data_IF_454405558199
#
_entry.id   IF_454405558199
#
_cell.length_a   1.000
_cell.length_b   1.000
_cell.length_c   1.000
_cell.angle_alpha   90.00
_cell.angle_beta   90.00
_cell.angle_gamma   90.00
#
_symmetry.space_group_name_H-M   'P 1'
#
loop_
_entity.id
_entity.type
_entity.pdbx_description
1 polymer ?
#
# COMPACT_ATOMS: atom_id res chain seq x y z
N UNK A 1 36.71 -32.13 5.47
CA UNK A 1 37.29 -30.98 5.73
C UNK A 1 38.70 -30.30 6.87
N UNK A 2 39.50 -31.87 6.61
CA UNK A 2 40.64 -31.73 7.40
C UNK A 2 42.07 -31.76 5.72
N UNK A 3 41.75 -32.19 4.68
CA UNK A 3 42.71 -32.38 3.58
C UNK A 3 42.82 -30.69 2.97
N UNK A 4 42.51 -29.85 2.81
CA UNK A 4 42.88 -28.83 2.10
C UNK A 4 44.00 -27.79 3.00
N UNK A 5 44.08 -28.10 4.30
CA UNK A 5 44.98 -27.08 5.35
C UNK A 5 46.88 -27.89 5.24
N UNK A 6 47.19 -28.42 4.41
CA UNK A 6 48.33 -29.41 4.38
C UNK A 6 49.11 -28.43 2.98
N UNK A 7 48.61 -27.99 2.08
CA UNK A 7 49.12 -27.46 0.93
C UNK A 7 49.37 -26.48 0.82
N UNK A 8 48.41 -25.37 1.40
CA UNK A 8 48.90 -24.26 1.69
C UNK A 8 50.07 -23.30 2.06
N UNK A 9 50.10 -23.91 2.95
CA UNK A 9 51.63 -23.66 3.81
C UNK A 9 52.86 -22.99 3.51
N UNK A 10 53.45 -23.44 2.08
CA UNK A 10 54.52 -23.41 1.87
C UNK A 10 55.05 -22.57 0.66
N UNK A 11 54.00 -21.02 0.09
CA UNK A 11 53.96 -20.28 -0.59
C UNK A 11 54.12 -18.93 0.27
N UNK A 12 54.12 -19.07 1.46
CA UNK A 12 54.44 -17.78 2.12
C UNK A 12 55.56 -17.37 3.12
N UNK A 13 56.98 -17.58 2.53
CA UNK A 13 57.69 -16.86 2.92
C UNK A 13 59.32 -16.45 2.02
N UNK A 14 59.20 -15.11 1.83
CA UNK A 14 60.44 -14.48 1.10
C UNK A 14 60.04 -13.32 1.06
N UNK A 15 59.83 -12.54 2.11
CA UNK A 15 60.02 -11.19 1.87
C UNK A 15 60.44 -10.60 3.94
N UNK A 16 61.74 -10.56 3.60
CA UNK A 16 62.46 -9.22 4.96
C UNK A 16 63.60 -10.09 5.33
N UNK A 17 64.49 -9.04 5.57
CA UNK A 17 66.02 -9.05 6.53
C UNK A 17 67.18 -9.38 5.43
N UNK A 18 67.67 -8.23 4.83
CA UNK A 18 69.41 -8.11 4.56
C UNK A 18 69.96 -7.52 5.87
N UNK A 19 70.92 -8.08 6.36
CA UNK A 19 72.13 -7.82 7.21
C UNK A 19 71.89 -8.20 8.47
N UNK A 20 72.88 -8.57 9.08
CA UNK A 20 74.65 -8.13 9.68
C UNK A 20 74.79 -9.59 10.34
N UNK A 21 76.65 -9.61 10.48
CA UNK A 21 77.33 -10.29 11.24
C UNK A 21 77.51 -11.17 11.40
N UNK A 22 78.73 -11.68 10.49
CA UNK A 22 80.00 -12.36 11.28
C UNK A 22 79.74 -13.76 11.68
N UNK A 23 80.71 -14.64 10.75
CA UNK A 23 81.53 -15.72 11.39
C UNK A 23 81.96 -16.37 12.51
N UNK A 24 81.36 -18.22 12.26
CA UNK A 24 82.58 -18.93 12.88
C UNK A 24 82.01 -20.40 12.46
N UNK A 25 83.03 -21.02 11.92
CA UNK A 25 83.66 -22.14 11.48
C UNK A 25 82.97 -23.37 12.34
N UNK A 26 82.43 -24.36 11.69
CA UNK A 26 82.72 -25.54 12.03
C UNK A 26 82.29 -26.54 10.96
N UNK A 27 82.94 -27.42 10.40
CA UNK A 27 82.39 -28.57 9.79
C UNK A 27 81.88 -29.25 10.22
N UNK A 28 81.11 -30.10 9.39
CA UNK A 28 80.31 -31.67 9.96
C UNK A 28 79.68 -32.43 8.78
N UNK A 29 80.35 -33.17 7.49
CA UNK A 29 79.07 -33.24 6.89
C UNK A 29 78.32 -34.53 8.04
N UNK A 30 77.58 -34.81 7.49
CA UNK A 30 76.08 -36.16 7.30
C UNK A 30 75.15 -35.77 6.43
N UNK A 31 75.08 -36.73 5.22
CA UNK A 31 73.48 -37.39 5.27
C UNK A 31 72.61 -36.33 4.46
N UNK A 32 73.02 -36.03 3.27
CA UNK A 32 72.33 -35.59 1.98
C UNK A 32 71.54 -36.84 1.39
N UNK A 33 69.94 -36.83 2.05
CA UNK A 33 69.26 -37.71 1.50
C UNK A 33 68.01 -36.61 1.27
N UNK A 34 68.34 -35.33 0.15
CA UNK A 34 67.19 -34.43 -0.47
C UNK A 34 66.29 -35.34 -1.86
N UNK A 35 65.50 -36.10 -1.01
CA UNK A 35 64.14 -36.50 -1.43
C UNK A 35 63.77 -35.21 -2.13
N UNK A 36 64.31 -34.52 -3.33
CA UNK A 36 64.13 -33.83 -4.20
C UNK A 36 62.10 -33.93 -4.08
N UNK A 37 61.58 -32.60 -3.51
CA UNK A 37 60.34 -32.62 -3.80
C UNK A 37 60.13 -31.81 -5.43
N UNK A 38 59.66 -33.10 -6.32
CA UNK A 38 59.01 -32.83 -7.36
C UNK A 38 57.46 -32.31 -7.24
N UNK A 39 57.38 -30.67 -6.93
CA UNK A 39 56.65 -30.18 -6.82
C UNK A 39 56.45 -28.93 -7.36
N UNK A 40 56.94 -29.16 -8.56
CA UNK A 40 57.02 -27.97 -9.60
C UNK A 40 56.09 -27.80 -10.92
N UNK A 41 54.90 -28.67 -10.82
CA UNK A 41 54.13 -29.12 -11.36
C UNK A 41 52.97 -28.11 -11.31
N UNK A 42 52.57 -28.34 -9.94
CA UNK A 42 50.84 -28.00 -9.28
C UNK A 42 50.72 -25.97 -9.60
N UNK A 43 51.86 -25.13 -9.94
CA UNK A 43 51.67 -24.13 -9.93
C UNK A 43 50.82 -23.42 -11.25
N UNK A 44 51.72 -23.70 -12.24
CA UNK A 44 51.14 -24.15 -13.49
C UNK A 44 49.88 -24.70 -14.16
N UNK A 45 49.24 -25.42 -13.35
CA UNK A 45 48.17 -25.75 -13.37
C UNK A 45 46.99 -24.89 -12.45
N UNK A 46 47.42 -24.42 -11.45
CA UNK A 46 46.26 -23.49 -10.68
C UNK A 46 46.50 -22.20 -11.55
N UNK A 47 47.49 -21.51 -12.39
CA UNK A 47 47.79 -20.12 -13.46
C UNK A 47 46.76 -20.77 -14.01
N UNK A 48 46.94 -21.91 -15.48
CA UNK A 48 46.22 -22.09 -16.32
C UNK A 48 44.57 -22.72 -15.71
N UNK A 49 43.90 -23.05 -15.00
CA UNK A 49 43.03 -23.05 -13.99
C UNK A 49 41.95 -21.69 -14.28
N UNK A 50 42.72 -21.13 -13.37
CA UNK A 50 42.37 -19.16 -13.56
C UNK A 50 42.39 -18.73 -14.70
N UNK A 51 43.34 -18.54 -15.48
CA UNK A 51 42.76 -18.50 -17.01
C UNK A 51 41.67 -18.88 -17.62
N UNK A 52 41.51 -20.30 -17.57
CA UNK A 52 39.88 -20.82 -17.70
C UNK A 52 39.50 -19.84 -17.66
N UNK A 53 39.38 -19.89 -16.11
CA UNK A 53 37.64 -19.07 -15.88
C UNK A 53 37.89 -17.52 -16.05
N UNK A 54 38.71 -16.92 -15.94
CA UNK A 54 39.10 -15.83 -16.23
C UNK A 54 38.32 -15.47 -17.60
N UNK A 55 38.74 -16.10 -18.51
CA UNK A 55 38.00 -15.91 -19.87
C UNK A 55 36.56 -16.44 -20.31
N UNK A 56 36.19 -17.35 -19.04
CA UNK A 56 34.98 -17.72 -18.78
C UNK A 56 33.90 -16.52 -18.20
N UNK A 57 34.49 -15.88 -17.56
CA UNK A 57 33.94 -14.51 -16.61
C UNK A 57 34.20 -13.51 -18.12
N UNK A 58 35.03 -13.13 -19.04
CA UNK A 58 35.21 -12.28 -19.75
C UNK A 58 34.04 -12.37 -21.27
N UNK A 59 33.53 -13.67 -21.73
CA UNK A 59 33.07 -13.75 -22.53
C UNK A 59 31.42 -14.12 -21.99
N UNK A 60 30.97 -14.57 -20.50
CA UNK A 60 29.67 -14.08 -20.35
C UNK A 60 29.56 -12.67 -19.89
N UNK A 61 30.30 -12.02 -19.63
CA UNK A 61 30.40 -10.46 -19.80
C UNK A 61 30.53 -9.76 -20.93
N UNK A 62 30.84 -10.21 -22.16
CA UNK A 62 30.22 -9.55 -23.31
C UNK A 62 28.98 -10.20 -24.10
N UNK A 63 29.04 -11.37 -23.52
CA UNK A 63 27.86 -11.99 -24.10
C UNK A 63 26.69 -12.87 -23.17
N UNK A 64 26.08 -12.49 -22.25
CA UNK A 64 25.51 -12.96 -21.07
C UNK A 64 24.84 -14.51 -21.59
N UNK A 65 23.97 -14.35 -22.98
CA UNK A 65 23.22 -15.12 -23.23
C UNK A 65 24.13 -16.49 -23.17
N UNK A 66 25.42 -16.39 -23.49
CA UNK A 66 26.24 -17.44 -23.30
C UNK A 66 26.43 -18.70 -22.52
N UNK A 67 26.01 -17.76 -21.42
CA UNK A 67 26.50 -18.36 -20.09
C UNK A 67 26.26 -20.20 -19.99
N UNK A 68 25.31 -20.68 -20.65
CA UNK A 68 25.56 -22.46 -20.03
C UNK A 68 26.64 -22.79 -21.40
N UNK A 69 26.81 -22.45 -22.31
CA UNK A 69 28.06 -22.81 -23.16
C UNK A 69 29.09 -22.62 -22.53
N UNK A 70 29.15 -21.34 -22.18
CA UNK A 70 30.65 -21.03 -21.26
C UNK A 70 30.96 -21.68 -20.30
N UNK A 71 29.82 -22.19 -19.18
CA UNK A 71 29.97 -22.70 -18.26
C UNK A 71 30.81 -24.27 -18.53
N UNK A 72 29.78 -25.28 -19.48
CA UNK A 72 30.47 -25.89 -20.12
C UNK A 72 32.00 -26.20 -20.25
N UNK A 73 31.95 -25.48 -21.00
CA UNK A 73 33.66 -25.14 -21.86
C UNK A 73 34.07 -24.62 -20.61
N UNK A 74 33.79 -24.17 -19.71
CA UNK A 74 34.93 -23.91 -18.21
C UNK A 74 35.36 -24.86 -17.88
N UNK A 75 34.36 -25.98 -17.91
CA UNK A 75 34.28 -27.60 -17.11
C UNK A 75 35.25 -28.27 -17.36
N UNK A 76 35.36 -28.64 -19.22
CA UNK A 76 35.69 -29.60 -20.23
C UNK A 76 37.26 -29.24 -20.12
N UNK A 77 37.94 -27.60 -19.82
CA UNK A 77 39.05 -27.08 -20.33
C UNK A 77 39.84 -26.90 -18.91
N UNK A 78 39.35 -27.41 -17.71
CA UNK A 78 40.02 -27.51 -16.68
C UNK A 78 40.84 -28.12 -16.62
N UNK A 79 42.00 -27.83 -15.98
CA UNK A 79 43.71 -28.78 -15.93
C UNK A 79 43.32 -30.11 -15.92
N UNK A 80 43.91 -31.41 -15.98
CA UNK A 80 43.21 -32.72 -15.46
C UNK A 80 43.49 -33.14 -14.11
N UNK A 81 45.01 -32.16 -13.59
CA UNK A 81 45.18 -32.33 -12.24
C UNK A 81 44.60 -31.33 -11.20
N UNK A 82 43.76 -30.88 -11.58
CA UNK A 82 42.86 -30.05 -10.77
C UNK A 82 42.14 -30.78 -10.04
N UNK A 83 41.56 -31.00 -8.74
CA UNK A 83 40.60 -31.51 -8.36
C UNK A 83 39.08 -31.85 -8.87
N UNK A 84 38.78 -32.64 -8.97
CA UNK A 84 37.84 -33.72 -9.35
C UNK A 84 36.54 -33.03 -8.35
N UNK A 85 36.43 -32.18 -7.81
CA UNK A 85 35.55 -31.62 -7.03
C UNK A 85 35.00 -30.00 -7.66
N UNK A 86 36.53 -29.65 -7.88
CA UNK A 86 36.31 -28.44 -8.44
C UNK A 86 35.43 -28.26 -10.00
N UNK A 87 35.82 -29.55 -10.57
CA UNK A 87 35.58 -29.75 -11.80
C UNK A 87 33.85 -30.29 -11.58
N UNK A 88 33.70 -31.07 -10.77
CA UNK A 88 32.16 -31.24 -10.95
C UNK A 88 31.35 -30.07 -9.99
N UNK A 89 31.50 -29.18 -8.95
CA UNK A 89 31.20 -27.82 -9.25
C UNK A 89 30.78 -26.88 -10.20
N UNK A 90 31.67 -26.85 -11.06
CA UNK A 90 31.41 -26.07 -12.74
C UNK A 90 30.79 -26.93 -12.82
N UNK A 91 30.34 -28.04 -13.54
CA UNK A 91 29.59 -28.84 -14.10
C UNK A 91 28.22 -28.92 -13.57
N UNK A 92 28.26 -28.91 -11.99
CA UNK A 92 26.67 -28.89 -11.10
C UNK A 92 26.10 -27.59 -11.24
N UNK A 93 27.19 -26.34 -11.58
CA UNK A 93 26.78 -25.62 -11.60
C UNK A 93 25.74 -24.87 -13.03
N UNK A 94 26.35 -25.42 -14.05
CA UNK A 94 25.95 -25.25 -15.27
C UNK A 94 24.43 -26.08 -15.26
N UNK A 95 24.36 -27.54 -14.78
CA UNK A 95 23.24 -28.45 -14.32
C UNK A 95 22.33 -27.50 -13.84
N UNK A 96 21.90 -27.27 -12.67
CA UNK A 96 21.08 -26.62 -11.77
C UNK A 96 20.29 -25.71 -12.22
N UNK A 97 21.66 -24.49 -12.54
CA UNK A 97 21.18 -23.30 -13.11
C UNK A 97 20.02 -23.32 -14.51
N UNK A 98 19.71 -24.93 -15.25
CA UNK A 98 19.30 -25.05 -16.23
C UNK A 98 17.64 -25.41 -15.65
N UNK A 99 18.35 -26.74 -14.45
CA UNK A 99 17.06 -27.53 -14.24
C UNK A 99 16.08 -26.24 -12.94
N UNK A 100 16.70 -25.47 -12.56
CA UNK A 100 16.21 -23.99 -12.10
C UNK A 100 15.08 -23.24 -12.99
N UNK A 101 16.26 -23.01 -13.65
CA UNK A 101 15.17 -21.90 -14.89
C UNK A 101 14.31 -22.57 -15.52
N UNK A 102 14.12 -24.03 -15.29
CA UNK A 102 12.69 -24.56 -16.32
C UNK A 102 11.40 -24.32 -15.60
N UNK A 103 11.68 -24.10 -14.19
CA UNK A 103 10.36 -24.81 -13.59
C UNK A 103 9.87 -22.92 -12.78
N UNK A 104 10.76 -22.39 -12.16
CA UNK A 104 10.01 -20.92 -11.17
C UNK A 104 11.34 -19.48 -11.41
N UNK A 105 12.33 -19.79 -12.63
CA UNK A 105 13.00 -19.16 -12.67
C UNK A 105 12.02 -17.39 -13.51
N UNK A 106 11.80 -16.36 -12.95
CA UNK A 106 11.20 -15.20 -13.57
C UNK A 106 12.11 -14.00 -14.31
N UNK A 107 13.56 -14.39 -14.13
CA UNK A 107 14.37 -13.52 -14.60
C UNK A 107 14.97 -13.55 -15.95
N UNK A 108 15.30 -12.56 -16.12
CA UNK A 108 16.00 -12.47 -17.79
C UNK A 108 17.83 -13.23 -17.90
N UNK A 109 17.99 -13.35 -19.22
CA UNK A 109 19.25 -14.01 -19.32
C UNK A 109 20.60 -13.42 -18.91
N UNK A 110 20.64 -12.03 -19.14
CA UNK A 110 21.36 -11.47 -18.16
C UNK A 110 21.83 -11.64 -16.78
N UNK A 111 21.02 -11.59 -15.80
CA UNK A 111 20.84 -12.34 -14.47
C UNK A 111 21.12 -13.73 -14.60
N UNK A 112 20.99 -14.25 -15.09
CA UNK A 112 22.05 -16.01 -15.15
C UNK A 112 23.45 -15.90 -15.57
N UNK A 113 23.82 -14.78 -16.57
CA UNK A 113 25.32 -14.39 -16.68
C UNK A 113 26.00 -13.95 -15.60
N UNK A 114 25.18 -13.13 -14.92
CA UNK A 114 25.82 -12.15 -13.20
C UNK A 114 25.78 -13.14 -12.61
N UNK A 115 25.11 -14.22 -12.11
CA UNK A 115 25.14 -15.37 -11.13
C UNK A 115 26.10 -16.40 -12.00
N UNK A 116 26.70 -16.82 -12.94
CA UNK A 116 27.53 -17.87 -13.48
C UNK A 116 29.13 -16.92 -13.38
N UNK A 117 28.73 -15.89 -13.87
CA UNK A 117 30.55 -14.84 -12.88
C UNK A 117 30.44 -14.88 -11.91
N UNK A 118 29.78 -14.70 -11.12
CA UNK A 118 29.39 -14.68 -9.40
C UNK A 118 30.38 -15.97 -8.99
N UNK A 119 29.65 -17.17 -9.66
CA UNK A 119 30.44 -18.47 -9.38
C UNK A 119 31.14 -18.80 -9.79
N UNK A 120 31.88 -18.43 -10.76
CA UNK A 120 33.56 -18.56 -11.55
C UNK A 120 34.15 -17.84 -10.62
N UNK A 121 33.77 -16.35 -10.08
CA UNK A 121 34.57 -15.90 -9.18
C UNK A 121 34.56 -16.30 -8.12
N UNK A 122 33.69 -17.10 -7.09
CA UNK A 122 34.21 -18.15 -6.08
C UNK A 122 34.89 -19.13 -6.55
N UNK A 123 35.07 -20.01 -7.59
CA UNK A 123 35.94 -21.20 -7.53
C UNK A 123 37.19 -20.31 -7.87
N UNK A 124 37.66 -19.53 -8.55
CA UNK A 124 38.84 -18.92 -8.68
C UNK A 124 38.86 -18.30 -7.37
N UNK A 125 38.71 -17.65 -6.30
CA UNK A 125 38.74 -17.56 -4.63
C UNK A 125 39.31 -19.31 -4.18
N UNK A 126 38.68 -19.95 -4.39
CA UNK A 126 38.83 -21.12 -3.86
C UNK A 126 40.18 -21.89 -4.60
N UNK A 127 40.14 -21.64 -5.61
CA UNK A 127 41.45 -22.24 -6.04
C UNK A 127 42.86 -21.69 -5.97
N UNK A 128 42.90 -19.94 -5.44
CA UNK A 128 43.59 -19.37 -5.33
C UNK A 128 43.78 -19.94 -3.54
N UNK A 129 43.21 -20.06 -2.87
CA UNK A 129 43.02 -20.37 -1.33
C UNK A 129 42.73 -18.70 -0.69
N UNK A 130 41.95 -17.68 -1.00
CA UNK A 130 41.58 -17.13 -0.89
C UNK A 130 40.39 -16.73 -0.45
N UNK A 131 39.84 -15.50 0.55
CA UNK A 131 39.00 -15.24 1.23
C UNK A 131 37.90 -15.59 -0.13
N UNK A 132 36.68 -16.19 0.58
CA UNK A 132 35.48 -16.15 -0.50
C UNK A 132 34.43 -14.86 -0.65
N UNK A 133 34.71 -14.82 -1.75
CA UNK A 133 33.46 -13.29 -2.38
C UNK A 133 32.10 -13.95 -1.04
N UNK A 134 31.69 -12.72 -0.71
CA UNK A 134 30.21 -12.52 -0.08
C UNK A 134 29.39 -13.08 -0.53
N UNK A 135 28.35 -14.25 -0.34
CA UNK A 135 27.29 -14.50 -1.56
C UNK A 135 26.25 -13.30 -1.17
N UNK A 136 26.06 -12.39 -1.43
CA UNK A 136 24.72 -11.42 -1.46
C UNK A 136 23.22 -12.12 -2.47
N UNK A 137 22.47 -12.01 -1.75
CA UNK A 137 20.85 -12.66 -2.65
C UNK A 137 21.08 -11.32 -3.62
N UNK A 138 20.78 -12.28 -4.92
CA UNK A 138 20.22 -11.11 -6.06
C UNK A 138 19.09 -11.03 -6.71
N UNK A 139 18.34 -10.14 -6.95
CA UNK A 139 17.01 -9.51 -6.93
C UNK A 139 17.02 -9.09 -8.49
N UNK A 140 15.94 -10.45 -9.15
CA UNK A 140 15.37 -9.98 -10.82
C UNK A 140 14.22 -9.00 -10.41
N UNK A 141 13.24 -9.51 -9.69
CA UNK A 141 11.87 -9.08 -10.02
C UNK A 141 11.28 -9.05 -8.32
N UNK A 142 10.16 -7.97 -8.41
CA UNK A 142 9.51 -7.51 -6.64
C UNK A 142 8.28 -7.98 -7.77
N UNK A 143 7.00 -9.03 -7.42
CA UNK A 143 5.71 -8.58 -8.19
C UNK A 143 4.57 -8.96 -6.94
N UNK A 144 3.53 -8.12 -6.80
CA UNK A 144 3.22 -6.40 -7.83
C UNK A 144 4.72 -5.88 -6.95
N UNK A 145 4.97 -4.76 -7.94
CA UNK A 145 5.84 -3.75 -6.89
C UNK A 145 5.02 -2.61 -6.85
N UNK A 146 3.64 -2.57 -6.51
CA UNK A 146 2.97 -1.65 -6.28
C UNK A 146 1.75 -2.41 -5.56
N UNK A 147 1.48 -1.87 -4.20
CA UNK A 147 -0.09 -2.50 -3.56
C UNK A 147 -0.97 -1.28 -4.27
N UNK A 148 -1.68 -1.25 -4.52
CA UNK A 148 -3.17 -0.23 -4.70
C UNK A 148 -4.03 -0.74 -3.40
N UNK A 149 -3.88 -0.07 -2.55
CA UNK A 149 -5.03 -0.18 -1.75
C UNK A 149 -6.41 0.41 -1.89
N UNK A 150 -6.75 0.84 -3.06
CA UNK A 150 -7.51 0.92 -3.44
C UNK A 150 -8.52 0.07 -4.24
N UNK A 151 -7.73 -0.95 -4.94
CA UNK A 151 -7.95 -2.01 -5.79
C UNK A 151 -8.75 -3.18 -5.20
N UNK A 152 -8.86 -4.20 -5.82
CA UNK A 152 -10.11 -5.57 -4.94
C UNK A 152 -8.71 -6.12 -4.01
N UNK A 153 -8.93 -6.19 -2.79
CA UNK A 153 -8.18 -7.08 -1.49
C UNK A 153 -7.81 -8.71 -2.50
N UNK A 154 -8.45 -9.16 -3.20
CA UNK A 154 -8.37 -10.14 -3.76
C UNK A 154 -6.94 -10.40 -4.10
N UNK A 155 -6.70 -8.96 -5.00
CA UNK A 155 -5.03 -8.92 -5.84
C UNK A 155 -4.24 -8.64 -4.25
N UNK A 156 -4.35 -8.06 -3.81
CA UNK A 156 -3.08 -7.92 -2.85
C UNK A 156 -2.91 -9.66 -2.07
N UNK A 157 -3.00 -10.78 -2.21
CA UNK A 157 -2.44 -11.80 -1.55
C UNK A 157 -1.04 -11.97 -1.29
N UNK A 158 -0.39 -11.51 -2.07
CA UNK A 158 0.74 -12.34 -1.75
C UNK A 158 1.87 -10.99 -3.02
N UNK A 159 2.92 -10.60 -2.05
CA UNK A 159 4.18 -10.04 -2.89
C UNK A 159 5.26 -11.21 -2.86
N UNK A 160 5.68 -11.58 -4.42
CA UNK A 160 6.93 -12.70 -4.52
C UNK A 160 8.20 -12.04 -4.96
N UNK A 161 8.94 -11.93 -4.33
CA UNK A 161 10.64 -11.31 -4.51
C UNK A 161 11.27 -12.62 -5.48
N UNK A 162 11.84 -12.39 -6.42
CA UNK A 162 12.45 -13.51 -7.33
C UNK A 162 13.82 -12.89 -7.63
N UNK A 163 14.93 -14.07 -7.67
CA UNK A 163 16.18 -13.67 -8.01
C UNK A 163 17.23 -15.02 -7.17
N UNK A 164 18.23 -15.04 -6.80
CA UNK A 164 19.30 -16.13 -6.16
C UNK A 164 19.77 -16.00 -4.78
N UNK A 165 19.83 -16.71 -4.01
CA UNK A 165 20.65 -16.80 -2.72
C UNK A 165 19.68 -16.22 -2.10
N UNK A 166 18.61 -16.01 -1.53
CA UNK A 166 17.93 -15.98 -0.76
C UNK A 166 17.55 -16.14 0.25
N UNK A 167 18.23 -17.54 0.55
CA UNK A 167 17.93 -18.32 1.94
C UNK A 167 19.64 -17.78 2.88
N UNK A 168 20.27 -17.02 1.95
CA UNK A 168 21.46 -16.67 2.48
C UNK A 168 21.63 -15.67 3.66
N UNK A 169 22.21 -15.96 4.92
CA UNK A 169 22.37 -14.99 5.91
C UNK A 169 23.36 -14.09 5.72
N UNK A 170 23.54 -12.78 5.75
CA UNK A 170 24.35 -11.79 6.04
C UNK A 170 25.48 -12.05 7.18
N UNK A 171 26.71 -11.51 7.72
CA UNK A 171 27.44 -11.64 8.59
C UNK A 171 27.21 -11.18 9.64
N UNK A 172 25.74 -10.56 10.27
CA UNK A 172 25.50 -10.94 11.41
C UNK A 172 24.21 -12.13 11.31
N UNK A 173 24.46 -12.94 10.68
CA UNK A 173 23.40 -14.10 11.07
C UNK A 173 22.03 -14.04 10.42
N UNK A 174 21.70 -12.97 10.62
CA UNK A 174 19.99 -12.38 9.45
C UNK A 174 20.12 -12.67 8.29
N UNK A 175 18.76 -13.46 8.08
CA UNK A 175 18.16 -13.51 6.74
C UNK A 175 17.58 -12.33 6.14
N UNK A 176 17.70 -11.82 4.96
CA UNK A 176 16.76 -11.18 4.51
C UNK A 176 15.60 -10.59 5.04
N UNK A 177 15.37 -9.71 5.79
CA UNK A 177 14.34 -8.88 6.02
C UNK A 177 13.48 -7.83 5.21
N UNK A 178 12.11 -8.10 6.24
CA UNK A 178 11.29 -6.91 5.28
C UNK A 178 10.68 -5.97 6.39
N UNK A 179 10.77 -4.67 5.86
CA UNK A 179 10.38 -3.66 6.73
C UNK A 179 8.88 -2.61 6.37
N UNK A 180 7.50 -2.49 7.58
CA UNK A 180 6.72 -0.98 6.75
C UNK A 180 7.61 0.33 6.95
N UNK A 181 7.50 0.97 5.81
CA UNK A 181 7.91 2.37 6.08
C UNK A 181 6.47 3.36 6.22
N UNK A 182 6.03 3.93 7.22
CA UNK A 182 4.80 4.42 7.33
C UNK A 182 5.15 6.09 6.97
N UNK A 183 4.00 6.98 6.53
CA UNK A 183 4.03 8.39 6.56
C UNK A 183 4.60 9.04 7.13
N UNK A 184 4.68 8.93 8.55
CA UNK A 184 5.25 9.49 9.54
C UNK A 184 6.94 9.13 9.85
N UNK A 185 7.20 8.11 8.89
CA UNK A 185 8.78 7.87 8.85
C UNK A 185 9.01 6.75 10.05
N UNK A 186 7.87 6.00 10.88
CA UNK A 186 7.59 4.90 11.72
C UNK A 186 8.33 3.51 10.46
N UNK A 187 9.22 2.89 11.01
CA UNK A 187 9.60 1.76 11.12
C UNK A 187 9.31 0.47 11.00
N UNK A 188 8.51 -0.47 10.77
CA UNK A 188 7.76 -1.60 11.83
C UNK A 188 8.63 -3.03 10.93
N UNK A 189 8.80 -3.89 11.46
CA UNK A 189 9.01 -5.09 10.49
C UNK A 189 8.13 -5.83 10.65
N UNK A 190 7.93 -6.56 9.52
CA UNK A 190 6.94 -7.66 9.19
C UNK A 190 7.65 -8.83 9.93
N UNK A 191 6.80 -9.48 10.52
CA UNK A 191 6.78 -10.85 11.31
C UNK A 191 6.91 -11.92 10.47
N UNK A 192 8.01 -12.74 10.79
CA UNK A 192 8.53 -14.01 9.52
C UNK A 192 7.81 -14.66 9.61
N UNK A 193 6.61 -14.87 10.30
CA UNK A 193 5.19 -16.10 10.12
C UNK A 193 4.69 -15.59 8.65
N UNK A 194 4.57 -14.38 8.08
CA UNK A 194 3.92 -13.46 7.05
C UNK A 194 5.21 -13.82 5.78
N UNK A 195 6.32 -15.00 6.06
CA UNK A 195 7.48 -15.12 4.72
C UNK A 195 7.44 -16.23 4.93
N UNK A 196 7.24 -16.77 3.32
CA UNK A 196 7.24 -17.50 3.02
C UNK A 196 8.89 -18.05 2.48
N UNK A 197 9.54 -18.38 2.52
CA UNK A 197 10.83 -18.46 1.66
C UNK A 197 11.36 -20.23 1.63
N UNK A 198 10.53 -20.55 0.18
CA UNK A 198 10.70 -21.94 0.04
C UNK A 198 11.50 -22.22 -0.76
N UNK A 199 12.51 -21.58 -1.51
CA UNK A 199 13.09 -21.74 -2.46
C UNK A 199 14.30 -20.87 -2.06
N UNK A 200 15.37 -21.14 -3.02
CA UNK A 200 16.26 -20.73 -2.96
C UNK A 200 16.23 -19.27 -3.97
N UNK A 201 15.49 -19.18 -4.41
CA UNK A 201 14.71 -18.15 -5.54
C UNK A 201 14.07 -17.23 -5.40
N UNK A 202 13.12 -17.88 -4.28
CA UNK A 202 12.20 -16.95 -4.22
C UNK A 202 11.46 -16.80 -2.75
N UNK A 203 11.02 -15.59 -2.27
CA UNK A 203 10.20 -15.55 -1.27
C UNK A 203 9.19 -14.70 -1.59
N UNK A 204 8.01 -15.16 -0.56
CA UNK A 204 6.52 -15.05 -0.68
C UNK A 204 6.55 -14.15 0.69
N UNK A 205 5.75 -12.93 0.66
CA UNK A 205 5.19 -12.34 1.85
C UNK A 205 3.51 -12.25 1.46
N UNK A 206 3.28 -12.99 2.78
CA UNK A 206 1.24 -12.62 3.00
C UNK A 206 1.25 -11.41 2.98
N UNK A 207 0.36 -11.02 1.83
CA UNK A 207 -0.28 -9.67 3.04
C UNK A 207 -1.60 -9.56 3.21
N UNK A 208 -2.55 -10.80 3.20
CA UNK A 208 -3.84 -10.38 3.25
C UNK A 208 -4.23 -10.18 5.15
N UNK A 209 -3.57 -10.71 5.66
CA UNK A 209 -3.65 -9.96 7.30
C UNK A 209 -2.83 -9.43 7.82
N UNK A 210 -2.23 -8.46 6.27
CA UNK A 210 -1.71 -7.48 6.69
C UNK A 210 -2.13 -6.21 6.17
N UNK A 211 -2.73 -6.43 5.40
CA UNK A 211 -3.49 -5.01 4.15
C UNK A 211 -4.24 -4.25 5.58
N UNK A 212 -5.15 -4.23 6.26
CA UNK A 212 -5.41 -3.91 7.42
C UNK A 212 -4.53 -3.01 8.25
N UNK A 213 -3.31 -3.55 8.42
CA UNK A 213 -2.20 -3.03 8.80
C UNK A 213 -1.52 -2.05 8.02
N UNK A 214 -1.45 -2.04 6.76
CA UNK A 214 -0.76 -1.23 5.62
C UNK A 214 -1.90 -0.06 5.91
N UNK A 215 -3.40 -0.07 5.92
CA UNK A 215 -4.36 0.95 6.10
C UNK A 215 -3.80 1.55 7.43
N UNK A 216 -4.01 1.21 8.58
CA UNK A 216 -4.06 1.86 9.85
C UNK A 216 -2.71 2.50 10.19
N UNK A 217 -1.39 2.07 10.08
CA UNK A 217 -1.13 2.21 10.07
C UNK A 217 0.08 3.39 8.77
N UNK A 218 -0.39 3.92 7.58
CA UNK A 218 -0.63 4.63 6.39
C UNK A 218 0.82 4.31 5.99
N UNK A 219 0.80 2.77 5.72
CA UNK A 219 2.58 2.16 5.09
C UNK A 219 1.93 3.14 3.50
N UNK A 220 3.56 3.50 2.98
CA UNK A 220 3.61 4.30 2.09
C UNK A 220 4.69 2.95 0.93
N UNK A 221 5.64 2.19 1.85
CA UNK A 221 6.90 1.06 1.21
C UNK A 221 6.83 0.15 1.93
N UNK A 222 6.84 -1.26 1.03
CA UNK A 222 7.25 -2.40 1.78
C UNK A 222 9.01 -2.16 1.63
N UNK A 223 9.82 -1.83 2.09
CA UNK A 223 11.51 -2.16 2.07
C UNK A 223 12.14 -4.01 2.63
N UNK A 224 12.69 -3.91 1.67
CA UNK A 224 13.78 -5.11 2.45
C UNK A 224 15.22 -4.91 2.43
N UNK A 225 15.31 -5.50 3.68
CA UNK A 225 16.89 -4.77 4.53
C UNK A 225 17.42 -6.20 4.25
N UNK A 226 19.32 -6.13 4.38
CA UNK A 226 20.19 -6.84 4.35
C UNK A 226 21.23 -6.03 4.51
N UNK A 227 22.22 -6.53 6.05
CA UNK A 227 22.78 -6.02 6.48
C UNK A 227 24.04 -5.16 5.65
N UNK A 228 24.74 -6.44 4.38
CA UNK A 228 25.88 -5.98 3.80
C UNK A 228 25.54 -6.27 2.58
N UNK A 229 24.45 -5.31 1.97
CA UNK A 229 24.30 -5.33 1.01
C UNK A 229 24.78 -4.09 -0.29
N UNK A 230 25.44 -4.35 -1.29
CA UNK A 230 26.16 -3.29 -1.73
C UNK A 230 25.51 -2.43 -2.74
N UNK A 231 24.12 -2.26 -2.64
CA UNK A 231 22.94 -1.60 -3.67
C UNK A 231 22.04 -1.33 -3.04
N UNK A 232 20.82 -1.13 -3.79
CA UNK A 232 19.41 -1.16 -3.50
C UNK A 232 18.87 -2.00 -3.65
N UNK A 233 18.41 -2.41 -2.84
CA UNK A 233 17.40 -3.26 -2.18
C UNK A 233 15.79 -3.44 -2.60
N UNK A 234 15.41 -4.01 -3.12
CA UNK A 234 14.30 -3.88 -3.64
C UNK A 234 12.94 -3.21 -3.03
N UNK A 235 11.83 -2.54 -3.46
CA UNK A 235 10.85 -2.13 -2.03
C UNK A 235 9.64 -1.55 -3.23
N UNK A 236 8.34 -2.43 -2.42
CA UNK A 236 7.44 -2.09 -3.17
C UNK A 236 6.33 -0.67 -2.66
N UNK A 237 5.97 -0.06 -3.13
CA UNK A 237 4.95 1.13 -3.16
C UNK A 237 3.68 0.62 -2.91
N UNK A 238 3.35 1.37 -1.41
CA UNK A 238 1.97 1.28 -0.76
C UNK A 238 1.44 2.49 -1.47
N UNK A 239 -0.13 2.41 -2.33
CA UNK A 239 -1.07 3.70 -2.49
C UNK A 239 -1.65 3.64 -1.78
N UNK A 240 -1.76 4.48 -1.05
CA UNK A 240 -3.24 4.47 0.05
C UNK A 240 -3.83 5.01 -0.67
N UNK A 241 -5.32 4.05 0.15
CA UNK A 241 -6.94 3.81 0.02
C UNK A 241 -7.00 5.58 -0.04
N UNK A 242 -8.33 5.60 -0.98
CA UNK A 242 -8.72 7.00 -1.25
C UNK A 242 -10.21 7.03 -1.35
N UNK A 243 -11.03 7.60 -0.40
CA UNK A 243 -12.62 7.61 -0.42
C UNK A 243 -13.05 7.81 -1.74
N UNK A 244 -13.64 7.08 -1.98
CA UNK A 244 -14.42 7.53 -3.42
C UNK A 244 -15.77 8.39 -2.45
N UNK A 245 -16.20 9.61 -3.67
CA UNK A 245 -17.20 10.66 -3.74
C UNK A 245 -18.11 10.23 -4.73
N UNK A 246 -19.32 10.32 -4.17
CA UNK A 246 -20.53 10.72 -5.62
C UNK A 246 -21.46 11.25 -5.03
N UNK A 247 -22.14 12.15 -5.77
CA UNK A 247 -23.47 12.99 -5.93
C UNK A 247 -24.75 12.31 -6.11
N UNK A 248 -25.44 12.29 -5.44
CA UNK A 248 -26.75 11.93 -5.73
C UNK A 248 -28.11 12.95 -5.59
N UNK A 249 -29.01 12.76 -6.54
CA UNK A 249 -30.15 14.13 -6.22
C UNK A 249 -31.11 13.37 -5.85
N UNK A 250 -31.68 13.84 -4.39
CA UNK A 250 -32.34 13.17 -3.59
C UNK A 250 -33.79 14.12 -3.20
N UNK A 251 -35.18 13.13 -3.65
CA UNK A 251 -36.28 13.67 -3.69
C UNK A 251 -36.60 13.69 -2.23
N UNK A 252 -36.94 15.09 -1.45
CA UNK A 252 -37.53 14.95 -0.01
C UNK A 252 -38.68 14.70 0.30
N UNK A 253 -39.44 15.12 -0.84
CA UNK A 253 -40.88 15.41 -0.79
C UNK A 253 -41.22 16.42 -0.08
N UNK A 254 -42.58 16.18 0.93
CA UNK A 254 -43.47 17.70 2.04
C UNK A 254 -43.48 17.07 2.96
N UNK A 255 -43.62 18.14 4.24
CA UNK A 255 -44.04 18.48 5.21
C UNK A 255 -45.11 19.20 5.45
N UNK A 256 -46.01 18.88 6.09
CA UNK A 256 -46.94 19.30 6.60
C UNK A 256 -46.55 19.33 8.14
N UNK A 257 -47.29 20.41 8.70
CA UNK A 257 -47.07 21.21 9.76
C UNK A 257 -48.45 21.80 10.63
N UNK A 258 -48.57 21.43 11.53
CA UNK A 258 -50.26 22.41 12.22
C UNK A 258 -49.55 22.90 13.38
N UNK A 259 -49.24 24.54 13.61
CA UNK A 259 -49.02 24.93 14.98
C UNK A 259 -50.04 24.84 15.76
N UNK A 260 -49.49 24.54 17.38
CA UNK A 260 -50.36 24.97 18.66
C UNK A 260 -50.90 26.40 18.28
N UNK A 261 -52.12 26.62 19.29
CA UNK A 261 -52.63 27.72 19.56
C UNK A 261 -52.16 28.19 20.88
N UNK A 262 -51.19 29.91 20.65
CA UNK A 262 -50.43 30.12 21.31
C UNK A 262 -50.57 31.44 22.75
N UNK A 263 -51.79 31.92 22.21
CA UNK A 263 -52.71 32.91 22.91
C UNK A 263 -53.96 33.12 22.62
N UNK A 264 -54.69 33.87 23.70
CA UNK A 264 -56.16 34.32 23.31
C UNK A 264 -56.79 34.32 21.88
N UNK A 265 -58.24 34.75 22.27
CA UNK A 265 -59.17 34.05 20.55
C UNK A 265 -59.92 33.20 20.95
N UNK A 266 -60.88 33.27 20.09
CA UNK A 266 -62.34 32.14 19.86
C UNK A 266 -61.88 31.07 18.91
N UNK A 267 -60.63 30.99 18.70
CA UNK A 267 -60.16 29.42 17.45
C UNK A 267 -60.43 29.98 16.02
N UNK A 268 -61.24 30.63 15.53
CA UNK A 268 -61.67 30.72 14.66
C UNK A 268 -60.73 31.61 14.03
N UNK A 269 -60.54 31.94 12.47
CA UNK A 269 -59.54 33.10 11.87
C UNK A 269 -60.53 33.66 11.37
N UNK A 270 -61.29 34.87 10.75
CA UNK A 270 -61.86 35.60 10.52
C UNK A 270 -60.83 36.38 9.14
N UNK A 271 -61.47 36.01 8.00
CA UNK A 271 -59.89 36.62 6.96
C UNK A 271 -61.78 37.52 5.91
N UNK A 272 -62.49 37.49 6.64
CA UNK A 272 -63.98 38.47 5.76
C UNK A 272 -63.75 39.86 6.17
N UNK A 273 -63.81 40.02 4.74
CA UNK A 273 -63.59 41.94 4.26
C UNK A 273 -62.36 42.58 4.32
N UNK A 274 -62.57 43.71 5.32
CA UNK A 274 -61.35 44.18 5.30
C UNK A 274 -60.17 43.63 6.92
N UNK A 275 -60.46 42.81 7.43
CA UNK A 275 -60.14 41.80 7.89
C UNK A 275 -58.98 40.40 7.38
N UNK A 276 -57.57 41.07 7.85
CA UNK A 276 -56.73 39.44 7.53
C UNK A 276 -56.09 38.90 8.89
N UNK A 277 -55.48 37.56 7.76
CA UNK A 277 -54.63 36.62 8.39
C UNK A 277 -52.94 37.50 8.24
N UNK A 278 -52.13 37.64 9.26
CA UNK A 278 -50.94 37.55 8.92
C UNK A 278 -50.11 35.95 8.81
N UNK A 279 -49.25 35.67 7.89
CA UNK A 279 -48.67 34.61 8.12
C UNK A 279 -47.10 34.36 7.87
N UNK A 280 -47.05 34.17 8.76
CA UNK A 280 -45.20 34.04 8.77
C UNK A 280 -45.27 31.97 8.12
N UNK A 281 -44.13 31.75 7.13
CA UNK A 281 -44.09 30.70 6.67
C UNK A 281 -42.36 30.32 7.11
N UNK A 282 -41.77 29.86 7.67
CA UNK A 282 -40.03 29.49 7.48
C UNK A 282 -40.02 28.01 7.59
N UNK A 283 -38.95 27.68 6.55
CA UNK A 283 -38.49 26.28 6.47
C UNK A 283 -37.06 25.84 6.75
N UNK A 284 -36.02 25.27 7.58
CA UNK A 284 -34.79 25.02 8.05
C UNK A 284 -34.24 23.64 7.63
N UNK A 285 -33.01 23.57 7.17
CA UNK A 285 -32.57 22.30 6.72
C UNK A 285 -30.62 22.43 7.53
N UNK A 286 -30.50 21.18 8.42
CA UNK A 286 -29.02 21.23 9.16
C UNK A 286 -28.70 19.85 8.44
N UNK A 287 -27.33 19.90 8.56
CA UNK A 287 -26.43 18.38 8.43
C UNK A 287 -26.38 18.44 10.43
N UNK A 288 -26.81 17.40 10.66
CA UNK A 288 -26.92 16.79 12.30
C UNK A 288 -26.25 15.41 12.45
N UNK A 289 -24.48 15.37 12.61
CA UNK A 289 -23.95 14.29 12.69
C UNK A 289 -24.00 13.65 11.17
N UNK A 290 -24.66 12.75 10.71
CA UNK A 290 -24.43 11.88 9.32
C UNK A 290 -25.89 12.19 8.94
N UNK A 291 -26.94 12.86 9.02
CA UNK A 291 -28.13 12.82 8.77
C UNK A 291 -28.54 14.27 8.71
N UNK A 292 -29.07 15.03 7.33
CA UNK A 292 -29.67 15.72 6.92
C UNK A 292 -31.06 15.52 7.51
N UNK A 293 -31.23 17.07 8.51
CA UNK A 293 -32.57 17.00 9.02
C UNK A 293 -33.71 18.01 8.25
N UNK A 294 -34.77 18.07 8.15
CA UNK A 294 -35.56 19.33 8.00
C UNK A 294 -36.52 19.26 9.25
N UNK A 295 -37.02 21.09 9.20
CA UNK A 295 -38.34 21.61 10.18
C UNK A 295 -39.09 22.86 9.36
N UNK A 296 -39.86 23.42 9.71
CA UNK A 296 -40.70 24.13 9.34
C UNK A 296 -41.41 24.72 10.28
N UNK A 297 -41.81 25.74 9.98
CA UNK A 297 -42.73 26.96 11.40
C UNK A 297 -43.40 27.34 10.37
N UNK A 298 -44.31 28.01 11.27
CA UNK A 298 -45.75 28.12 11.01
C UNK A 298 -46.15 29.81 12.23
N UNK A 299 -46.23 30.60 12.00
CA UNK A 299 -46.92 31.84 12.97
C UNK A 299 -47.87 32.64 11.89
N UNK A 300 -49.32 32.15 12.40
CA UNK A 300 -50.44 32.81 11.91
C UNK A 300 -51.16 33.85 12.54
N UNK A 301 -51.69 35.06 12.87
CA UNK A 301 -52.39 35.95 13.53
C UNK A 301 -53.45 36.73 12.67
N UNK A 302 -54.74 36.93 13.34
CA UNK A 302 -55.55 37.62 13.14
C UNK A 302 -55.19 39.42 13.76
N UNK A 303 -55.06 39.83 13.03
CA UNK A 303 -54.99 41.26 12.94
C UNK A 303 -55.69 42.62 13.50
N UNK A 304 -57.26 42.03 13.43
CA UNK A 304 -58.18 43.04 13.85
C UNK A 304 -59.33 41.96 14.70
N UNK A 305 -59.35 42.32 15.79
CA UNK A 305 -60.40 41.11 16.57
C UNK A 305 -59.86 40.26 17.24
N UNK A 306 -60.61 39.34 18.30
CA UNK A 306 -60.34 38.23 18.93
C UNK A 306 -58.48 37.75 19.13
N UNK A 307 -57.68 38.29 18.23
CA UNK A 307 -56.25 37.73 18.27
C UNK A 307 -56.14 36.22 18.12
N UNK A 308 -56.99 35.50 17.47
CA UNK A 308 -56.84 34.02 17.62
C UNK A 308 -55.42 34.33 16.70
N UNK A 309 -54.29 33.07 17.58
CA UNK A 309 -52.52 33.03 16.79
C UNK A 309 -52.46 31.86 17.25
N UNK A 310 -51.99 31.25 16.21
CA UNK A 310 -50.84 30.04 16.44
C UNK A 310 -49.69 30.26 16.09
N UNK A 311 -48.81 29.53 16.80
CA UNK A 311 -47.26 29.19 16.58
C UNK A 311 -46.68 27.78 16.71
N UNK A 312 -45.23 27.75 16.17
CA UNK A 312 -44.48 26.94 16.67
C UNK A 312 -43.74 26.04 15.34
N UNK A 313 -42.49 25.28 15.50
CA UNK A 313 -41.60 25.13 14.95
C UNK A 313 -42.18 23.54 15.18
N UNK A 314 -42.58 22.53 13.82
CA UNK A 314 -41.90 21.44 13.41
C UNK A 314 -40.72 20.81 14.60
N UNK A 315 -41.00 19.29 14.82
CA UNK A 315 -39.66 19.18 15.18
C UNK A 315 -39.02 18.73 13.98
N UNK A 316 -37.77 18.44 14.43
CA UNK A 316 -36.70 18.39 13.46
C UNK A 316 -36.72 16.66 12.86
N UNK A 317 -37.32 16.31 11.71
CA UNK A 317 -37.24 15.41 11.11
C UNK A 317 -36.31 14.62 9.88
N UNK A 318 -35.97 13.26 10.18
CA UNK A 318 -34.60 13.10 9.33
C UNK A 318 -35.20 12.91 7.56
N UNK A 319 -34.67 13.69 6.75
CA UNK A 319 -34.81 13.81 5.89
C UNK A 319 -33.77 13.22 4.64
N UNK A 320 -32.87 13.07 5.11
CA UNK A 320 -32.07 12.05 4.42
C UNK A 320 -30.72 11.42 5.59
N UNK A 321 -30.39 9.84 5.15
CA UNK A 321 -28.84 9.66 5.71
C UNK A 321 -28.34 9.05 4.85
N UNK A 322 -27.16 8.42 4.67
CA UNK A 322 -26.60 8.69 3.64
C UNK A 322 -26.37 6.45 3.82
N UNK A 323 -26.29 5.33 3.59
CA UNK A 323 -26.09 4.43 3.42
C UNK A 323 -24.74 4.30 4.30
N UNK A 324 -24.25 3.12 4.81
CA UNK A 324 -23.52 2.72 5.75
C UNK A 324 -22.19 2.69 4.98
N UNK A 325 -21.62 2.96 6.20
CA UNK A 325 -20.20 2.89 5.23
C UNK A 325 -19.64 4.83 4.64
N UNK A 326 -20.99 5.37 4.36
CA UNK A 326 -20.56 6.65 3.72
C UNK A 326 -21.15 7.70 4.57
N UNK A 327 -20.48 9.09 4.53
CA UNK A 327 -20.87 10.23 5.10
C UNK A 327 -20.88 11.35 4.36
N UNK A 328 -22.04 12.32 4.80
CA UNK A 328 -22.28 13.52 3.56
C UNK A 328 -21.15 14.34 4.12
N UNK A 329 -20.52 14.63 2.77
CA UNK A 329 -19.64 15.87 2.45
C UNK A 329 -20.36 16.97 2.29
N UNK A 330 -21.20 17.13 1.52
CA UNK A 330 -22.22 18.81 1.17
C UNK A 330 -23.92 18.22 1.19
N UNK A 331 -24.56 19.75 0.55
CA UNK A 331 -25.77 19.26 0.30
C UNK A 331 -26.19 20.66 -0.11
N UNK A 332 -26.94 20.23 -1.30
CA UNK A 332 -27.28 21.69 -2.08
C UNK A 332 -28.95 21.66 -2.55
N UNK A 333 -30.01 22.57 -2.40
CA UNK A 333 -30.26 24.15 -1.44
C UNK A 333 -29.98 23.49 -0.01
N UNK A 334 -28.98 24.27 0.43
CA UNK A 334 -28.81 24.63 2.17
C UNK A 334 -29.37 25.93 2.52
N UNK A 335 -29.79 26.84 1.73
CA UNK A 335 -30.58 28.53 1.94
C UNK A 335 -31.82 27.94 2.80
N UNK A 336 -32.21 28.62 4.09
CA UNK A 336 -33.48 28.84 4.30
C UNK A 336 -34.26 29.31 3.39
N UNK A 337 -35.69 29.20 3.76
CA UNK A 337 -36.59 29.75 3.05
C UNK A 337 -37.45 30.44 3.99
N UNK A 338 -38.21 31.23 3.90
CA UNK A 338 -39.07 32.51 4.75
C UNK A 338 -40.26 33.39 3.77
N UNK A 339 -41.37 33.07 4.05
CA UNK A 339 -42.27 33.71 3.38
C UNK A 339 -43.21 34.47 4.64
N UNK A 340 -43.74 35.96 4.32
CA UNK A 340 -44.70 36.23 4.81
C UNK A 340 -45.75 37.09 3.69
N UNK A 341 -47.05 37.10 4.36
CA UNK A 341 -47.98 37.52 3.72
C UNK A 341 -49.21 37.55 4.83
N UNK A 342 -50.43 38.45 4.03
CA UNK A 342 -51.77 38.63 4.51
C UNK A 342 -52.66 37.61 4.07
N UNK A 343 -53.45 37.67 4.61
CA UNK A 343 -54.41 36.54 3.83
C UNK A 343 -56.09 36.93 4.10
N UNK A 344 -56.83 36.81 3.10
CA UNK A 344 -57.66 37.56 3.41
C UNK A 344 -59.32 36.87 2.41
N UNK A 345 -58.86 35.76 2.19
CA UNK A 345 -59.90 34.25 1.95
C UNK A 345 -59.51 33.35 2.22
N UNK A 346 -61.12 32.44 2.48
CA UNK A 346 -60.86 31.26 2.96
C UNK A 346 -60.14 29.93 2.02
N UNK A 347 -59.67 29.08 2.61
CA UNK A 347 -58.58 28.26 2.41
C UNK A 347 -57.36 28.20 1.67
N UNK A 348 -57.08 27.34 1.10
CA UNK A 348 -55.18 27.06 0.61
C UNK A 348 -54.67 27.68 0.03
N UNK A 349 -54.06 28.80 0.29
CA UNK A 349 -53.07 29.62 -0.74
C UNK A 349 -51.59 29.45 -0.57
N UNK A 350 -51.06 29.19 -2.23
CA UNK A 350 -50.03 28.90 -2.74
C UNK A 350 -48.65 29.77 -3.16
N UNK A 351 -47.80 29.86 -2.45
CA UNK A 351 -46.68 30.78 -2.37
C UNK A 351 -45.43 30.10 -3.07
N UNK A 352 -44.99 29.99 -4.53
CA UNK A 352 -43.83 29.90 -4.65
C UNK A 352 -42.50 30.44 -4.41
N UNK A 353 -41.50 29.75 -4.54
CA UNK A 353 -40.05 30.04 -3.75
C UNK A 353 -38.83 30.19 -4.80
N UNK A 354 -38.24 31.25 -4.67
CA UNK A 354 -37.25 31.72 -5.33
C UNK A 354 -36.16 30.22 -5.69
N UNK A 355 -35.67 30.39 -7.08
CA UNK A 355 -34.66 29.11 -7.16
C UNK A 355 -33.43 29.47 -6.27
N UNK A 356 -32.75 28.50 -5.40
CA UNK A 356 -31.60 27.97 -4.61
C UNK A 356 -32.49 28.25 -3.64
N UNK A 357 -33.69 28.39 -2.82
CA UNK A 357 -33.82 28.28 -1.50
C UNK A 357 -34.23 26.68 -1.21
N UNK A 358 -34.30 26.31 -0.33
CA UNK A 358 -34.64 24.92 0.10
C UNK A 358 -36.35 24.42 -0.21
N UNK A 359 -36.95 25.09 0.11
CA UNK A 359 -38.43 25.25 -0.31
C UNK A 359 -38.54 25.98 -2.36
N UNK A 360 -39.80 24.64 -2.49
CA UNK A 360 -40.39 24.86 -3.78
C UNK A 360 -41.24 25.91 -3.71
N UNK A 361 -42.13 25.12 -2.68
CA UNK A 361 -43.20 26.42 -2.95
C UNK A 361 -44.13 25.88 -1.15
N UNK A 362 -44.87 27.01 -0.60
CA UNK A 362 -45.19 26.98 0.53
C UNK A 362 -47.15 26.63 0.24
N UNK A 363 -47.97 25.87 0.46
CA UNK A 363 -49.15 26.05 0.98
C UNK A 363 -49.48 26.13 2.18
N UNK A 364 -50.44 27.02 2.33
CA UNK A 364 -51.00 27.44 3.58
C UNK A 364 -52.58 27.70 3.51
N UNK A 365 -52.95 26.58 5.08
CA UNK A 365 -54.46 26.57 5.07
C UNK A 365 -54.72 27.64 6.37
N UNK A 366 -55.14 28.68 6.13
CA UNK A 366 -55.59 29.64 7.25
C UNK A 366 -56.93 29.67 7.77
N UNK A 367 -57.90 30.46 7.10
CA UNK A 367 -59.44 30.30 7.52
C UNK A 367 -60.60 29.43 6.98
N UNK A 368 -61.11 28.95 7.60
CA UNK A 368 -62.34 28.00 7.09
C UNK A 368 -63.57 28.36 8.00
N UNK A 369 -64.47 27.98 7.49
CA UNK A 369 -65.60 28.32 8.70
C UNK A 369 -65.73 27.04 9.75
N UNK A 370 -65.98 27.63 10.81
CA UNK A 370 -65.89 26.99 12.48
C UNK A 370 -64.68 27.27 13.02
N UNK A 371 -63.84 26.42 13.80
CA UNK A 371 -62.45 26.43 14.79
C UNK A 371 -61.05 26.09 13.79
N UNK A 372 -60.53 27.00 13.87
CA UNK A 372 -59.24 26.51 12.82
C UNK A 372 -57.87 26.60 13.56
N UNK A 373 -57.46 27.03 14.76
CA UNK A 373 -56.60 27.61 15.04
C UNK A 373 -56.32 26.21 16.30
N UNK A 374 -55.24 25.19 15.56
CA UNK A 374 -54.55 24.39 16.37
C UNK A 374 -55.23 22.72 15.92
N UNK A 375 -55.90 22.72 14.74
CA UNK A 375 -56.86 21.80 14.05
C UNK A 375 -56.94 21.72 12.64
N UNK A 376 -57.08 22.84 11.95
CA UNK A 376 -57.06 23.14 10.51
C UNK A 376 -55.71 24.28 10.01
N UNK A 377 -55.35 25.20 10.77
CA UNK A 377 -54.58 26.16 10.48
C UNK A 377 -53.16 25.74 10.62
N UNK A 378 -52.70 25.41 9.12
CA UNK A 378 -51.30 24.52 8.77
C UNK A 378 -50.52 25.13 7.95
N UNK A 379 -49.29 24.97 7.28
CA UNK A 379 -48.49 24.76 6.58
C UNK A 379 -48.00 23.97 5.82
N UNK A 380 -48.32 23.35 4.31
CA UNK A 380 -46.95 22.69 4.08
C UNK A 380 -46.31 22.71 3.16
N UNK A 381 -45.17 22.08 3.24
CA UNK A 381 -43.68 22.78 2.55
C UNK A 381 -43.24 21.75 1.51
N UNK A 382 -43.00 21.97 0.39
CA UNK A 382 -42.63 21.44 -0.80
C UNK A 382 -41.15 21.49 -1.12
N UNK A 383 -40.63 20.67 -0.77
CA UNK A 383 -38.90 20.45 -0.70
C UNK A 383 -38.46 20.59 -1.96
N UNK A 384 -36.79 20.95 -2.19
CA UNK A 384 -36.74 21.10 -3.47
C UNK A 384 -35.62 19.46 -3.51
N UNK A 385 -35.86 18.88 -4.99
CA UNK A 385 -34.73 18.03 -4.16
C UNK A 385 -33.83 18.13 -3.84
N UNK A 386 -32.65 17.68 -2.72
CA UNK A 386 -31.19 17.86 -2.57
C UNK A 386 -30.30 17.07 -3.31
N UNK A 387 -29.45 18.37 -4.22
CA UNK A 387 -28.23 17.48 -4.75
C UNK A 387 -27.22 17.21 -3.29
N UNK A 388 -26.70 15.84 -2.99
CA UNK A 388 -26.03 15.25 -1.89
C UNK A 388 -24.66 14.55 -1.72
N UNK A 389 -23.78 15.67 -1.64
CA UNK A 389 -22.12 14.68 -1.61
C UNK A 389 -21.90 14.04 -0.96
N UNK A 390 -21.87 12.62 -0.86
CA UNK A 390 -21.42 11.66 -0.27
C UNK A 390 -19.95 11.45 -0.43
N UNK A 391 -18.91 10.54 0.77
CA UNK A 391 -17.77 9.81 0.83
C UNK A 391 -17.88 8.91 1.41
N UNK A 392 -17.19 7.88 0.98
CA UNK A 392 -16.83 6.24 1.97
C UNK A 392 -15.99 7.22 3.20
N UNK A 393 -16.14 6.39 4.59
CA UNK A 393 -15.56 6.76 5.65
C UNK A 393 -14.65 5.53 5.60
N UNK A 394 -14.53 4.63 5.29
CA UNK A 394 -13.68 3.21 5.48
C UNK A 394 -13.97 2.41 4.13
N UNK A 395 -12.40 1.73 3.79
CA UNK A 395 -12.65 0.85 2.77
C UNK A 395 -13.55 -0.39 3.27
N UNK A 396 -14.43 -0.78 2.00
CA UNK A 396 -15.43 -2.28 2.12
C UNK A 396 -14.44 -3.30 2.92
N UNK A 397 -13.29 -3.26 2.57
CA UNK A 397 -12.53 -4.84 2.96
C UNK A 397 -12.17 -4.35 4.11
N UNK A 398 -12.22 -3.44 5.12
CA UNK A 398 -11.75 -3.29 6.15
C UNK A 398 -12.87 -3.71 7.28
N UNK A 399 -14.32 -3.42 7.28
CA UNK A 399 -15.21 -4.41 7.69
C UNK A 399 -15.52 -5.56 7.90
#
# INVERSE_FOLDING_TARGET
>A
MQDVKAVIGKCRNDFEHKSLLKGIKTIFLIGLSVALLTSCGSCDSIDEAISVIDRGIEDITSESASWQTVLQRVAANLPKDISNTIRQDAQQLASRSIAEAGIEFRCNVDFLGDRAIRSLQQLKAQLRGTTLPPLAPAFCQMTPDAIDLKANPDGWGTITLSGYDMDKKDSAGSLLEFEMLSTDGTVTQIDENYIARTTHYQITINLRDIAKTLYEKRVVKLCTTWTDYPGLLPEAVVLPWQPNRTSERVDIGRTSYMPPKVRRGDKDFNTKSDKHMSVVCKAQSRLYENTIQTRVYMHAREERSDWTEVEGWSDWAAAYTPPDGWRIVSYRPNVESSHSANITTHGKITYSRPAGEIVSRYEVWGDREGDEAGIWTKVEVFWRPFEIEIEEILPDWIT
#
